data_IF_637957107058
#
_entry.id   IF_637957107058
#
_cell.length_a   1.000
_cell.length_b   1.000
_cell.length_c   1.000
_cell.angle_alpha   90.00
_cell.angle_beta   90.00
_cell.angle_gamma   90.00
#
_symmetry.space_group_name_H-M   'P 1'
#
loop_
_entity.id
_entity.type
_entity.pdbx_description
1 polymer ?
#
# COMPACT_ATOMS: atom_id res chain seq x y z
N UNK A 1 22.77 27.80 3.47
CA UNK A 1 23.29 28.71 2.53
C UNK A 1 22.99 30.21 3.15
N UNK A 2 23.41 31.10 2.79
CA UNK A 2 23.11 32.08 2.40
C UNK A 2 21.60 32.57 1.70
N UNK A 3 21.44 33.33 2.45
CA UNK A 3 19.82 34.05 1.34
C UNK A 3 20.49 34.84 0.26
N UNK A 4 19.71 34.48 -0.94
CA UNK A 4 19.81 35.28 -2.04
C UNK A 4 19.10 36.43 -2.02
N UNK A 5 19.57 37.48 -2.80
CA UNK A 5 19.45 38.75 -2.47
C UNK A 5 18.99 38.96 -3.98
N UNK A 6 17.71 39.77 -4.70
CA UNK A 6 17.82 39.51 -5.93
C UNK A 6 18.66 41.48 -6.23
N UNK A 7 19.96 40.78 -7.21
CA UNK A 7 20.56 41.92 -7.56
C UNK A 7 21.78 42.14 -7.11
N UNK A 8 21.92 41.03 -6.35
CA UNK A 8 23.47 40.35 -6.00
C UNK A 8 24.69 39.71 -7.54
N UNK A 9 25.97 40.43 -7.52
CA UNK A 9 26.82 39.48 -8.48
C UNK A 9 27.08 38.14 -7.82
N UNK A 10 27.34 38.03 -6.70
CA UNK A 10 27.68 36.65 -6.01
C UNK A 10 26.54 35.69 -5.86
N UNK A 11 26.42 34.29 -6.12
CA UNK A 11 25.91 33.27 -5.49
C UNK A 11 25.81 33.03 -4.17
N UNK A 12 25.24 33.94 -3.16
CA UNK A 12 25.26 33.38 -1.39
C UNK A 12 24.81 32.54 -2.08
N UNK A 13 23.99 31.59 -2.35
CA UNK A 13 23.96 30.13 -1.81
C UNK A 13 24.50 28.96 -2.00
N UNK A 14 25.59 29.40 -2.67
CA UNK A 14 26.92 27.96 -3.00
C UNK A 14 27.59 28.41 -1.56
N UNK A 15 27.33 29.59 -0.62
CA UNK A 15 28.25 30.07 0.47
C UNK A 15 27.46 29.13 1.42
N UNK A 16 28.24 27.91 2.24
CA UNK A 16 28.05 27.18 3.55
C UNK A 16 28.74 27.36 4.49
N UNK A 17 28.36 28.45 5.84
CA UNK A 17 28.91 28.55 6.57
C UNK A 17 28.69 27.41 7.64
N UNK A 18 29.99 26.85 8.72
CA UNK A 18 30.75 26.16 9.98
C UNK A 18 29.38 26.20 10.58
N UNK A 19 28.60 27.02 11.22
CA UNK A 19 27.41 27.24 12.06
C UNK A 19 25.52 27.12 11.57
N UNK A 20 26.34 27.07 9.83
CA UNK A 20 25.22 26.90 9.17
C UNK A 20 24.62 24.93 8.83
N UNK A 21 25.48 24.33 9.39
CA UNK A 21 25.53 22.67 9.48
C UNK A 21 24.88 22.31 10.71
N UNK A 22 24.12 21.39 10.49
CA UNK A 22 23.48 20.70 11.65
C UNK A 22 23.94 18.73 11.18
N UNK A 23 24.80 18.65 12.37
CA UNK A 23 24.71 16.65 12.83
C UNK A 23 24.24 16.47 13.13
N UNK A 24 23.37 15.43 13.04
CA UNK A 24 22.36 14.65 13.39
C UNK A 24 23.60 13.17 14.48
N UNK A 25 23.27 12.63 15.46
CA UNK A 25 23.94 11.40 15.80
C UNK A 25 24.17 10.29 14.88
N UNK A 26 25.69 10.39 14.43
CA UNK A 26 25.66 8.79 13.44
C UNK A 26 26.00 7.60 14.24
N UNK A 27 25.02 7.48 15.47
CA UNK A 27 24.86 6.30 15.78
C UNK A 27 23.94 5.59 15.10
N UNK A 28 23.03 6.41 14.75
CA UNK A 28 21.43 6.00 13.90
C UNK A 28 21.85 5.62 12.44
N UNK A 29 22.67 5.69 11.80
CA UNK A 29 22.67 5.86 10.50
C UNK A 29 22.66 7.05 9.51
N UNK A 30 22.57 6.82 8.39
CA UNK A 30 22.73 7.60 7.04
C UNK A 30 21.47 8.29 7.66
N UNK A 31 21.17 10.10 6.92
CA UNK A 31 19.96 10.75 6.73
C UNK A 31 19.42 10.27 5.35
N UNK A 32 18.44 9.18 5.47
CA UNK A 32 17.51 9.03 4.06
C UNK A 32 16.77 9.73 3.43
N UNK A 33 15.72 10.57 4.45
CA UNK A 33 15.12 11.33 3.76
C UNK A 33 14.94 12.40 4.53
N UNK A 34 14.69 13.45 4.26
CA UNK A 34 13.61 15.09 4.59
C UNK A 34 12.61 15.30 4.26
N UNK A 35 11.44 15.30 5.22
CA UNK A 35 9.82 15.37 4.83
C UNK A 35 9.67 15.93 5.73
N UNK A 36 8.82 16.96 5.16
CA UNK A 36 7.99 18.25 5.90
C UNK A 36 6.50 17.60 5.69
N UNK A 37 6.09 17.86 7.36
CA UNK A 37 5.02 17.58 7.42
C UNK A 37 4.37 18.55 8.59
N UNK A 38 2.96 19.38 8.33
CA UNK A 38 2.56 20.50 9.08
C UNK A 38 3.46 21.58 9.95
N UNK A 39 4.33 21.91 8.18
CA UNK A 39 4.93 23.16 8.31
C UNK A 39 6.21 22.73 9.65
N UNK A 40 6.07 21.52 9.98
CA UNK A 40 7.84 21.11 10.44
C UNK A 40 8.52 19.86 9.35
N UNK A 41 9.56 20.41 9.94
CA UNK A 41 11.08 19.07 9.08
C UNK A 41 10.87 18.08 10.24
N UNK A 42 11.17 16.97 9.63
CA UNK A 42 11.45 15.92 9.76
C UNK A 42 13.01 15.35 9.43
N UNK A 43 13.70 15.04 9.90
CA UNK A 43 14.66 13.56 9.61
C UNK A 43 14.48 12.05 9.74
N UNK A 44 14.57 11.44 8.95
CA UNK A 44 14.28 10.09 8.59
C UNK A 44 15.90 9.36 8.87
N UNK A 45 16.37 8.40 9.08
CA UNK A 45 18.01 7.70 9.55
C UNK A 45 17.66 6.34 9.01
N UNK A 46 18.21 5.97 8.99
CA UNK A 46 18.51 4.32 9.09
C UNK A 46 17.49 3.40 10.15
N UNK A 47 17.58 4.11 11.43
CA UNK A 47 17.01 3.46 12.38
C UNK A 47 16.31 4.76 13.70
N UNK A 48 16.39 5.84 12.96
CA UNK A 48 15.52 6.53 13.97
C UNK A 48 14.99 7.88 13.48
N UNK A 49 13.86 8.46 13.93
CA UNK A 49 13.51 9.23 13.21
C UNK A 49 13.51 10.72 14.26
N UNK A 50 13.67 12.09 13.50
CA UNK A 50 14.16 13.22 14.28
C UNK A 50 13.76 14.36 13.61
N UNK A 51 12.49 15.11 14.32
CA UNK A 51 12.44 16.33 14.34
C UNK A 51 13.57 17.27 14.18
N UNK A 52 13.59 18.13 13.32
CA UNK A 52 14.08 19.51 13.36
C UNK A 52 13.47 21.11 13.33
N UNK A 53 14.08 21.67 14.46
CA UNK A 53 13.81 22.69 14.71
C UNK A 53 14.38 23.95 13.67
N UNK A 54 13.54 24.33 13.05
CA UNK A 54 13.79 25.58 11.85
C UNK A 54 13.67 26.83 12.28
N UNK A 55 14.40 27.66 12.60
CA UNK A 55 14.51 29.03 13.28
C UNK A 55 14.26 30.55 12.32
N UNK A 56 12.79 30.43 11.64
CA UNK A 56 13.02 31.19 10.18
C UNK A 56 13.61 32.84 10.77
N UNK A 57 14.99 33.42 9.60
CA UNK A 57 14.84 34.52 10.47
C UNK A 57 14.08 35.55 9.98
N UNK A 58 13.10 36.26 10.95
CA UNK A 58 12.38 37.76 10.69
C UNK A 58 12.62 38.50 10.49
N UNK A 59 13.04 38.91 9.19
CA UNK A 59 13.17 40.92 8.83
C UNK A 59 12.34 41.76 9.36
N UNK A 60 12.57 42.56 10.53
CA UNK A 60 11.58 43.27 10.61
C UNK A 60 12.23 44.52 10.35
N UNK A 61 11.14 45.80 9.06
CA UNK A 61 11.65 46.82 8.94
C UNK A 61 11.43 47.75 10.50
N UNK A 62 12.21 48.39 10.75
CA UNK A 62 11.77 49.41 12.02
C UNK A 62 11.44 50.66 11.24
N UNK A 63 10.90 51.91 11.67
CA UNK A 63 10.17 52.73 11.26
C UNK A 63 11.75 53.86 10.91
N UNK A 64 12.85 53.44 11.19
CA UNK A 64 13.82 54.61 10.80
C UNK A 64 13.93 54.06 9.14
N UNK A 65 13.52 52.58 8.76
CA UNK A 65 14.36 52.06 7.69
C UNK A 65 15.41 51.45 7.51
N UNK A 66 15.90 51.11 8.72
CA UNK A 66 16.83 49.58 8.83
C UNK A 66 15.74 48.72 8.93
N UNK A 67 16.77 47.48 8.18
CA UNK A 67 16.18 46.13 8.88
C UNK A 67 17.14 45.45 9.81
N UNK A 68 16.35 45.46 10.63
CA UNK A 68 16.86 44.10 11.47
C UNK A 68 16.42 42.47 11.80
N UNK A 69 17.53 42.17 11.83
CA UNK A 69 17.30 40.76 11.33
C UNK A 69 17.17 39.95 12.80
N UNK A 70 16.05 39.59 13.14
CA UNK A 70 15.78 38.36 14.43
C UNK A 70 15.95 37.31 14.44
N UNK A 71 17.02 36.48 14.74
CA UNK A 71 17.41 35.13 14.83
C UNK A 71 18.51 34.74 15.60
N UNK A 72 18.76 33.69 15.86
CA UNK A 72 20.13 33.07 16.01
C UNK A 72 21.61 32.95 14.90
N UNK A 73 20.78 33.60 14.04
CA UNK A 73 21.65 33.17 12.68
C UNK A 73 21.96 31.67 12.04
N UNK A 74 21.32 30.86 12.54
CA UNK A 74 21.36 29.56 12.22
C UNK A 74 19.82 29.24 11.69
N UNK A 75 19.67 28.95 10.30
CA UNK A 75 17.97 28.15 10.29
C UNK A 75 17.98 26.71 11.17
N UNK A 76 18.88 26.06 10.98
CA UNK A 76 18.34 25.32 12.00
C UNK A 76 19.16 24.64 13.53
N UNK A 77 18.44 25.34 14.14
CA UNK A 77 18.56 25.84 15.47
C UNK A 77 18.90 23.88 16.52
N UNK A 78 18.48 23.04 16.35
CA UNK A 78 17.98 22.22 17.17
C UNK A 78 17.37 20.70 16.08
N UNK A 79 17.85 19.55 17.15
CA UNK A 79 16.94 18.55 16.90
C UNK A 79 16.54 17.69 17.98
N UNK A 80 15.21 16.92 18.29
CA UNK A 80 14.89 16.07 18.83
C UNK A 80 14.70 14.71 18.32
N UNK A 81 15.17 13.49 18.70
CA UNK A 81 14.61 12.13 18.18
C UNK A 81 13.16 12.20 19.06
N UNK A 82 12.07 11.74 17.89
CA UNK A 82 11.01 11.16 18.40
C UNK A 82 11.03 9.67 18.54
N UNK A 83 12.07 9.03 18.11
CA UNK A 83 12.02 7.67 18.21
C UNK A 83 13.76 7.69 17.86
N UNK A 84 14.24 6.50 18.37
CA UNK A 84 15.70 5.85 18.20
C UNK A 84 15.94 4.50 17.63
N UNK A 85 14.83 3.83 17.54
CA UNK A 85 14.73 2.53 17.50
C UNK A 85 13.72 2.04 15.62
N UNK A 86 13.21 3.44 14.84
CA UNK A 86 12.49 3.37 14.03
C UNK A 86 12.75 4.22 12.85
N UNK A 87 13.10 4.10 11.70
CA UNK A 87 13.69 4.34 11.06
C UNK A 87 13.19 3.96 8.85
N UNK A 88 14.19 4.53 8.29
CA UNK A 88 14.35 3.55 7.21
C UNK A 88 15.42 3.82 5.99
N UNK A 89 15.55 2.65 5.72
CA UNK A 89 16.75 2.01 4.43
C UNK A 89 16.38 2.91 3.22
N UNK A 90 15.01 3.00 2.92
CA UNK A 90 14.32 3.10 1.61
C UNK A 90 13.83 4.58 1.60
N UNK A 91 14.81 5.51 1.09
CA UNK A 91 14.07 6.63 0.84
C UNK A 91 12.94 7.22 0.02
N UNK A 92 12.22 6.24 -0.66
CA UNK A 92 11.69 5.99 -1.76
C UNK A 92 10.40 5.23 -1.10
N UNK A 93 10.86 4.85 0.04
CA UNK A 93 9.47 4.63 1.24
C UNK A 93 8.70 5.17 2.17
N UNK A 94 9.26 6.49 1.59
CA UNK A 94 8.79 7.48 2.60
C UNK A 94 7.58 8.18 1.73
N UNK A 95 6.30 8.72 2.58
CA UNK A 95 5.58 9.17 1.90
C UNK A 95 4.73 10.22 2.58
N UNK A 96 4.39 11.54 2.67
CA UNK A 96 3.66 12.43 3.50
C UNK A 96 2.38 12.62 3.12
N UNK A 97 1.53 12.88 3.94
CA UNK A 97 -0.05 12.59 3.31
C UNK A 97 -0.74 13.89 4.46
N UNK A 98 -1.57 14.34 4.53
CA UNK A 98 -2.84 15.60 5.44
C UNK A 98 -2.70 14.67 6.50
N UNK A 99 -2.54 13.23 6.96
CA UNK A 99 -2.77 12.39 8.25
C UNK A 99 -1.25 12.29 8.75
N UNK A 100 -0.53 12.14 7.94
CA UNK A 100 0.88 11.87 8.61
C UNK A 100 2.17 11.17 8.00
N UNK A 101 2.78 11.34 8.11
CA UNK A 101 4.13 10.64 7.19
C UNK A 101 3.96 8.79 7.21
N UNK A 102 4.02 8.30 6.08
CA UNK A 102 4.07 6.95 6.04
C UNK A 102 5.75 6.05 6.02
N UNK A 103 5.83 5.49 6.32
CA UNK A 103 7.33 5.02 5.78
C UNK A 103 7.55 3.06 5.96
N UNK A 104 8.37 2.67 5.47
CA UNK A 104 8.64 1.18 6.01
C UNK A 104 10.07 1.28 6.32
N UNK A 105 10.00 0.69 7.69
CA UNK A 105 10.85 0.76 8.64
C UNK A 105 11.37 -1.26 7.90
N UNK A 106 12.47 -1.06 7.08
CA UNK A 106 12.76 -2.55 6.79
C UNK A 106 13.68 -3.29 8.07
N UNK A 107 14.34 -2.36 8.81
CA UNK A 107 14.95 -3.11 9.99
C UNK A 107 13.89 -3.75 10.75
N UNK A 108 12.99 -3.33 10.99
CA UNK A 108 11.84 -3.89 12.05
C UNK A 108 10.95 -4.46 11.31
N UNK A 109 11.26 -4.52 9.70
CA UNK A 109 9.99 -5.10 8.77
C UNK A 109 8.42 -4.40 9.02
N UNK A 110 8.21 -3.37 9.39
CA UNK A 110 6.69 -2.66 9.59
C UNK A 110 6.40 -1.66 8.94
N UNK A 111 5.58 -1.45 8.47
CA UNK A 111 4.99 -0.43 7.70
C UNK A 111 4.34 0.86 8.90
N UNK A 112 5.36 1.46 8.88
CA UNK A 112 5.10 2.74 10.13
C UNK A 112 4.28 4.06 9.72
N UNK A 113 3.99 4.79 10.55
CA UNK A 113 3.12 6.01 10.44
C UNK A 113 3.34 7.35 11.43
N UNK A 114 4.00 7.88 11.17
CA UNK A 114 3.73 9.21 12.05
C UNK A 114 2.61 9.96 12.04
N UNK A 115 2.01 10.48 13.18
CA UNK A 115 1.05 11.36 13.42
C UNK A 115 1.04 12.58 14.79
N UNK A 116 2.47 12.92 15.23
CA UNK A 116 2.45 13.25 15.85
C UNK A 116 3.31 12.23 17.02
N UNK A 117 2.77 10.76 17.15
CA UNK A 117 3.95 9.97 17.51
C UNK A 117 3.60 8.64 16.46
N UNK A 118 4.77 7.94 16.69
CA UNK A 118 5.17 6.99 15.77
C UNK A 118 4.20 5.46 16.15
N UNK A 119 3.52 5.01 15.19
CA UNK A 119 2.63 3.66 15.47
C UNK A 119 3.40 2.97 14.27
N UNK A 120 3.20 1.48 14.93
CA UNK A 120 3.36 0.50 13.99
C UNK A 120 2.33 0.03 13.37
N UNK A 121 1.72 0.30 11.95
CA UNK A 121 0.49 -0.25 11.62
C UNK A 121 0.25 -1.18 11.45
N UNK A 122 1.52 -1.98 10.84
CA UNK A 122 1.41 -3.64 10.45
C UNK A 122 0.99 -4.46 11.78
N UNK A 123 1.47 -3.99 12.99
CA UNK A 123 0.92 -5.23 13.82
C UNK A 123 -0.49 -4.46 14.74
N UNK A 124 -0.63 -3.57 14.25
CA UNK A 124 -2.11 -2.89 14.32
C UNK A 124 -3.00 -3.52 13.80
N UNK A 125 -2.79 -3.43 12.84
CA UNK A 125 -3.75 -3.71 11.59
C UNK A 125 -3.88 -5.76 11.07
N UNK A 126 -2.57 -6.24 11.51
CA UNK A 126 -2.59 -7.52 11.47
C UNK A 126 -1.71 -8.06 10.29
N UNK A 127 -1.22 -6.78 9.83
CA UNK A 127 -0.07 -7.74 8.37
C UNK A 127 1.16 -7.51 8.82
N UNK A 128 1.55 -7.88 10.29
CA UNK A 128 3.44 -7.94 11.03
C UNK A 128 3.60 -9.33 10.50
N UNK A 129 3.40 -10.76 10.52
CA UNK A 129 3.70 -11.80 10.01
C UNK A 129 3.73 -11.83 8.64
N UNK A 130 2.94 -11.21 7.72
CA UNK A 130 3.11 -10.78 6.01
C UNK A 130 4.48 -10.41 5.97
N UNK A 131 4.63 -9.24 6.44
CA UNK A 131 5.94 -8.63 6.21
C UNK A 131 6.92 -9.61 6.47
N UNK A 132 6.76 -10.10 7.56
CA UNK A 132 8.12 -10.91 8.42
C UNK A 132 8.48 -12.03 7.39
N UNK A 133 7.74 -12.20 6.88
CA UNK A 133 7.51 -14.06 5.61
C UNK A 133 8.12 -13.00 4.74
N UNK A 134 8.01 -11.83 4.03
CA UNK A 134 7.84 -11.54 2.70
C UNK A 134 9.09 -10.33 2.70
N UNK A 135 9.55 -9.92 3.28
CA UNK A 135 10.06 -8.47 3.53
C UNK A 135 11.76 -8.81 3.82
N UNK A 136 12.99 -9.27 2.96
CA UNK A 136 14.47 -9.51 3.50
C UNK A 136 14.97 -8.34 3.03
N UNK A 137 15.80 -8.04 4.17
CA UNK A 137 16.53 -7.01 4.07
C UNK A 137 17.89 -7.28 3.24
N UNK A 138 18.04 -7.77 2.69
CA UNK A 138 18.97 -8.51 1.23
C UNK A 138 18.42 -8.22 -0.20
N UNK A 139 16.95 -8.36 -0.19
CA UNK A 139 16.31 -7.97 -1.56
C UNK A 139 16.33 -6.37 -1.22
N UNK A 140 15.76 -5.46 -0.40
CA UNK A 140 15.62 -4.76 -0.45
C UNK A 140 16.23 -3.63 -0.18
N UNK A 141 17.74 -3.66 0.79
CA UNK A 141 18.46 -2.82 1.17
C UNK A 141 19.16 -1.86 -0.20
N UNK A 142 18.91 -2.22 -1.33
CA UNK A 142 19.25 -1.23 -2.43
C UNK A 142 17.85 -0.58 -2.75
N UNK A 143 18.12 0.81 -2.57
CA UNK A 143 17.17 1.37 -2.67
C UNK A 143 16.77 2.38 -4.38
N UNK A 144 16.45 1.37 -5.53
CA UNK A 144 16.49 2.11 -6.90
C UNK A 144 15.73 0.98 -7.57
N UNK A 145 14.04 2.42 -7.08
CA UNK A 145 12.99 1.39 -7.96
C UNK A 145 12.90 1.32 -9.29
N UNK A 146 14.00 2.47 -10.10
CA UNK A 146 13.77 2.33 -11.17
C UNK A 146 14.40 1.32 -12.07
N UNK A 147 15.50 0.03 -11.49
CA UNK A 147 15.84 -1.08 -12.26
C UNK A 147 14.98 -1.84 -11.10
N UNK A 148 13.59 -1.87 -10.59
CA UNK A 148 13.13 -2.68 -9.92
C UNK A 148 13.73 -3.12 -8.43
N UNK A 149 14.56 -2.28 -7.72
CA UNK A 149 15.20 -2.68 -5.90
C UNK A 149 14.35 -1.95 -5.20
N UNK A 150 14.34 -2.00 -3.89
CA UNK A 150 14.10 -1.23 -3.01
C UNK A 150 12.48 -1.63 -2.80
N UNK A 151 12.10 -0.27 -2.21
CA UNK A 151 10.41 0.22 -1.97
C UNK A 151 10.26 1.62 -2.54
N UNK A 152 9.21 2.06 -3.26
CA UNK A 152 8.47 3.47 -4.09
C UNK A 152 7.33 3.05 -3.01
N UNK A 153 6.83 4.43 -2.77
CA UNK A 153 5.53 4.43 -1.96
C UNK A 153 5.02 6.07 -2.57
N UNK A 154 3.62 6.07 -2.79
CA UNK A 154 2.89 7.13 -2.73
C UNK A 154 0.97 7.74 -2.59
N UNK A 155 0.97 8.39 -2.29
CA UNK A 155 -0.53 8.51 -1.89
C UNK A 155 -1.50 8.97 -3.17
N UNK A 156 -2.37 8.14 -3.32
CA UNK A 156 -3.59 8.86 -4.09
C UNK A 156 -4.56 10.01 -3.36
N UNK A 157 -4.89 11.24 -3.83
CA UNK A 157 -5.56 11.97 -2.72
C UNK A 157 -6.67 12.02 -2.97
N UNK A 158 -7.27 11.23 -4.32
CA UNK A 158 -9.27 10.72 -4.29
C UNK A 158 -9.81 9.85 -3.51
N UNK A 159 -8.85 8.59 -3.41
CA UNK A 159 -9.08 7.75 -2.43
C UNK A 159 -8.61 7.94 -1.10
N UNK A 160 -7.89 8.54 -0.75
CA UNK A 160 -7.32 8.18 0.77
C UNK A 160 -6.68 7.14 1.14
N UNK A 161 -5.81 6.74 -0.57
CA UNK A 161 -5.10 5.46 -0.64
C UNK A 161 -3.66 5.65 -0.47
N UNK A 162 -2.71 5.14 0.80
CA UNK A 162 -1.07 5.15 0.78
C UNK A 162 -0.86 3.83 -0.27
N UNK A 163 -0.38 3.83 -1.22
CA UNK A 163 0.52 2.97 -2.16
C UNK A 163 1.80 2.52 -1.89
N UNK A 164 2.31 1.82 -1.63
CA UNK A 164 3.49 0.78 -1.58
C UNK A 164 4.14 -0.39 -2.57
N UNK A 165 5.37 -0.45 -2.81
CA UNK A 165 5.65 -1.22 -3.96
C UNK A 165 6.88 -1.91 -3.20
N UNK A 166 6.90 -2.99 -3.17
CA UNK A 166 8.29 -3.81 -2.38
C UNK A 166 8.78 -4.58 -4.09
N UNK A 167 9.86 -3.89 -4.83
CA UNK A 167 10.20 -4.40 -5.67
C UNK A 167 11.75 -5.65 -4.94
N UNK A 168 11.28 -6.93 -5.40
CA UNK A 168 12.62 -7.77 -4.80
C UNK A 168 12.97 -9.02 -5.91
N UNK A 169 13.44 -9.41 -5.91
CA UNK A 169 14.29 -10.91 -6.87
C UNK A 169 13.05 -11.24 -7.46
N UNK A 170 12.42 -12.32 -6.28
CA UNK A 170 10.75 -12.59 -7.07
C UNK A 170 9.85 -12.21 -5.66
N UNK A 171 8.97 -12.69 -5.94
CA UNK A 171 7.80 -12.35 -5.37
C UNK A 171 7.22 -10.91 -5.14
N UNK A 172 7.84 -9.49 -6.26
CA UNK A 172 7.37 -8.34 -5.53
C UNK A 172 5.69 -7.82 -5.67
N UNK A 173 5.63 -7.65 -4.62
CA UNK A 173 4.12 -7.17 -5.14
C UNK A 173 3.56 -5.19 -4.30
N UNK A 174 2.84 -5.22 -4.73
CA UNK A 174 1.92 -3.40 -4.27
C UNK A 174 0.85 -3.58 -3.03
N UNK A 175 0.70 -2.82 -1.92
CA UNK A 175 -0.31 -3.17 -1.03
C UNK A 175 -0.58 -1.79 -1.25
N UNK A 176 -1.80 -1.57 -0.81
CA UNK A 176 -2.54 0.33 -0.78
C UNK A 176 -3.22 -0.19 0.71
N UNK A 177 -2.87 1.04 1.38
CA UNK A 177 -3.85 1.25 2.95
C UNK A 177 -4.33 2.44 2.63
N UNK A 178 -5.86 2.13 3.10
CA UNK A 178 -6.76 3.48 2.86
C UNK A 178 -7.01 3.97 4.46
N UNK A 179 -6.25 5.48 4.56
CA UNK A 179 -6.62 6.61 5.79
C UNK A 179 -8.38 6.80 5.72
N UNK A 180 -9.04 6.64 5.16
CA UNK A 180 -10.30 6.47 5.64
C UNK A 180 -11.05 5.76 6.34
N UNK A 181 -10.44 4.64 5.74
CA UNK A 181 -10.63 3.22 6.04
C UNK A 181 -10.60 2.06 7.60
N UNK A 182 -8.81 2.96 7.48
CA UNK A 182 -7.97 2.73 8.24
C UNK A 182 -7.75 1.79 8.54
N UNK A 183 -7.20 0.58 7.41
CA UNK A 183 -7.32 -0.84 7.09
C UNK A 183 -6.20 -0.38 5.55
N UNK A 184 -5.48 -1.65 6.06
CA UNK A 184 -5.14 -2.41 4.56
C UNK A 184 -6.48 -2.93 3.78
N UNK A 185 -6.12 -2.38 2.47
CA UNK A 185 -7.54 -3.36 1.31
C UNK A 185 -7.07 -3.86 0.24
N UNK A 186 -5.66 -3.66 -0.17
CA UNK A 186 -5.53 -4.86 -1.42
C UNK A 186 -4.10 -4.69 -1.69
N UNK A 187 -4.14 -6.09 -1.76
CA UNK A 187 -2.63 -6.39 -3.01
C UNK A 187 -3.07 -5.74 -4.40
N UNK A 188 -1.58 -5.99 -5.40
CA UNK A 188 -1.99 -5.12 -6.43
C UNK A 188 -1.04 -6.08 -7.17
N UNK A 189 -1.04 -6.47 -8.32
CA UNK A 189 -0.17 -7.47 -9.26
C UNK A 189 0.66 -6.45 -10.13
N UNK A 190 0.27 -4.98 -10.35
CA UNK A 190 1.37 -3.81 -11.27
C UNK A 190 2.22 -3.65 -9.92
N UNK A 191 3.36 -3.60 -10.26
CA UNK A 191 4.51 -2.85 -9.74
C UNK A 191 5.16 -1.55 -10.02
N UNK A 192 4.56 -0.49 -9.51
CA UNK A 192 5.05 0.99 -10.18
C UNK A 192 6.69 1.37 -9.45
N UNK A 193 7.89 1.91 -10.40
CA UNK A 193 8.65 2.18 -10.06
C UNK A 193 8.57 4.16 -9.23
N UNK A 194 7.39 4.26 -10.13
CA UNK A 194 7.28 5.51 -8.81
C UNK A 194 6.17 6.10 -8.96
N UNK A 195 5.75 6.59 -7.94
CA UNK A 195 4.48 7.33 -8.12
C UNK A 195 4.15 9.06 -7.75
N UNK A 196 3.34 9.71 -8.40
CA UNK A 196 3.19 11.18 -8.84
C UNK A 196 1.68 11.36 -8.52
N UNK A 197 1.69 12.20 -7.31
CA UNK A 197 0.02 12.84 -6.97
C UNK A 197 0.28 14.06 -7.44
N UNK A 198 -0.68 14.61 -8.05
CA UNK A 198 -1.06 15.95 -8.52
C UNK A 198 -2.52 16.38 -8.81
N UNK A 199 -3.25 16.75 -7.65
CA UNK A 199 -4.39 17.08 -7.67
C UNK A 199 -5.18 16.07 -8.16
N UNK A 200 -5.93 15.96 -9.11
CA UNK A 200 -7.24 15.33 -9.50
C UNK A 200 -6.35 13.48 -10.39
N UNK A 201 -5.17 13.82 -10.26
CA UNK A 201 -4.21 12.50 -11.09
C UNK A 201 -3.23 12.55 -9.84
N UNK A 202 -3.50 10.72 -10.18
CA UNK A 202 -2.60 9.90 -9.60
C UNK A 202 -2.26 8.95 -10.74
N UNK A 203 -0.91 9.37 -10.88
CA UNK A 203 -0.01 8.70 -11.87
C UNK A 203 1.30 7.73 -11.56
N UNK A 204 1.36 6.61 -12.28
CA UNK A 204 2.83 5.71 -12.11
C UNK A 204 3.80 5.46 -13.39
N UNK A 205 4.79 5.58 -12.92
CA UNK A 205 5.86 4.57 -13.78
C UNK A 205 5.96 2.98 -13.77
N UNK A 206 6.20 2.31 -15.10
CA UNK A 206 6.84 1.48 -15.37
C UNK A 206 8.57 1.33 -15.77
N UNK A 207 9.27 0.99 -15.36
CA UNK A 207 10.41 1.00 -16.08
C UNK A 207 10.84 0.21 -17.67
N UNK A 208 9.54 -1.00 -17.58
CA UNK A 208 10.00 -1.64 -18.53
C UNK A 208 9.28 -1.17 -20.07
N UNK A 209 8.47 -0.88 -19.78
CA UNK A 209 7.57 0.20 -20.68
C UNK A 209 8.03 1.44 -21.30
N UNK A 210 8.93 1.94 -20.18
CA UNK A 210 9.26 3.29 -20.55
C UNK A 210 8.07 4.33 -20.87
N UNK A 211 7.06 4.24 -20.15
CA UNK A 211 5.59 4.95 -20.34
C UNK A 211 5.22 5.33 -19.07
N UNK A 212 4.64 6.16 -18.68
CA UNK A 212 3.84 7.07 -17.81
C UNK A 212 2.14 6.56 -17.74
N UNK A 213 1.67 6.16 -16.93
CA UNK A 213 0.11 5.80 -16.81
C UNK A 213 -0.64 6.80 -15.81
N UNK A 214 -1.48 7.04 -16.41
CA UNK A 214 -2.66 7.63 -15.25
C UNK A 214 -3.82 6.66 -15.20
N UNK A 215 -3.43 6.28 -13.86
CA UNK A 215 -3.84 5.66 -12.57
C UNK A 215 -5.96 6.24 -13.34
N UNK A 216 -6.70 5.26 -12.56
CA UNK A 216 -8.16 5.33 -12.67
C UNK A 216 -8.78 5.79 -13.92
N UNK A 217 -7.82 5.45 -15.01
CA UNK A 217 -8.44 5.53 -16.20
C UNK A 217 -8.71 4.23 -17.79
N UNK A 218 -9.40 4.37 -18.37
CA UNK A 218 -9.61 3.09 -19.46
C UNK A 218 -10.13 1.22 -18.27
N UNK A 219 -9.72 0.80 -18.70
CA UNK A 219 -10.57 -0.62 -17.82
C UNK A 219 -10.42 -1.15 -17.15
N UNK A 220 -11.49 -1.66 -16.16
CA UNK A 220 -11.44 -2.07 -14.64
C UNK A 220 -10.58 -3.13 -14.82
N UNK A 221 -9.88 -3.62 -13.82
CA UNK A 221 -8.78 -4.13 -14.01
C UNK A 221 -7.14 -4.57 -14.69
N UNK A 222 -6.74 -3.15 -15.98
CA UNK A 222 -6.25 -3.67 -16.34
C UNK A 222 -5.03 -2.50 -15.98
N UNK A 223 -4.12 -2.90 -15.65
CA UNK A 223 -2.86 -2.10 -15.25
C UNK A 223 -1.57 -2.38 -16.81
N UNK A 224 -1.33 -1.19 -16.61
CA UNK A 224 -0.34 -0.95 -18.05
C UNK A 224 -0.48 -1.66 -19.02
N UNK A 225 -1.10 -2.15 -19.37
CA UNK A 225 -2.30 -2.58 -20.46
C UNK A 225 -2.71 -4.15 -20.46
N UNK A 226 -2.39 -4.74 -19.46
CA UNK A 226 -2.10 -6.12 -18.96
C UNK A 226 -3.36 -6.57 -18.07
N UNK A 227 -4.43 -7.13 -18.48
CA UNK A 227 -6.00 -7.64 -17.66
C UNK A 227 -5.28 -8.52 -16.52
N UNK A 228 -5.70 -8.15 -15.53
CA UNK A 228 -5.34 -8.81 -14.10
C UNK A 228 -6.89 -9.02 -13.60
N UNK A 229 -6.73 -10.56 -12.79
CA UNK A 229 -8.18 -10.97 -12.34
C UNK A 229 -8.21 -10.39 -10.87
N UNK A 230 -9.55 -10.24 -10.62
CA UNK A 230 -9.79 -9.89 -9.27
C UNK A 230 -10.03 -10.72 -8.46
N UNK A 231 -9.50 -10.73 -7.25
CA UNK A 231 -9.83 -11.78 -6.35
C UNK A 231 -9.81 -11.52 -4.97
N UNK A 232 -10.58 -12.04 -3.94
CA UNK A 232 -10.97 -11.81 -2.80
C UNK A 232 -10.35 -13.38 -1.85
N UNK A 233 -9.72 -13.40 -1.17
CA UNK A 233 -9.93 -14.70 0.06
C UNK A 233 -10.29 -14.38 1.01
N UNK A 234 -11.30 -15.22 1.58
CA UNK A 234 -12.02 -15.34 3.21
C UNK A 234 -11.56 -16.34 3.56
N UNK A 235 -11.06 -16.09 4.83
CA UNK A 235 -10.61 -16.95 6.18
C UNK A 235 -12.06 -17.06 6.92
N UNK A 236 -12.63 -18.65 6.58
CA UNK A 236 -13.85 -18.85 7.28
C UNK A 236 -13.46 -20.02 8.29
N UNK A 237 -13.91 -19.81 9.43
CA UNK A 237 -14.11 -20.15 10.79
C UNK A 237 -14.96 -20.22 11.78
N UNK A 238 -16.07 -20.94 11.18
CA UNK A 238 -17.27 -21.14 12.03
C UNK A 238 -17.17 -21.28 13.30
N UNK A 239 -16.85 -22.79 13.75
CA UNK A 239 -16.83 -23.26 14.59
C UNK A 239 -15.36 -23.79 15.26
N UNK A 240 -14.83 -22.61 15.90
CA UNK A 240 -12.95 -22.66 16.03
C UNK A 240 -12.78 -23.88 16.68
N UNK A 241 -13.57 -25.08 17.43
CA UNK A 241 -13.33 -26.10 18.29
C UNK A 241 -13.83 -27.47 17.66
N UNK A 242 -14.40 -27.59 16.39
CA UNK A 242 -15.50 -28.66 15.30
C UNK A 242 -14.55 -28.58 14.13
N UNK A 243 -14.67 -29.52 13.30
CA UNK A 243 -14.41 -29.75 12.09
C UNK A 243 -15.53 -29.66 11.54
N UNK A 244 -15.82 -28.65 10.75
CA UNK A 244 -16.91 -28.49 9.61
C UNK A 244 -16.88 -28.82 8.25
N UNK A 245 -18.29 -29.63 7.56
CA UNK A 245 -17.77 -29.68 6.14
C UNK A 245 -18.25 -28.51 5.40
N UNK A 246 -17.86 -27.37 4.49
CA UNK A 246 -18.42 -26.70 3.79
C UNK A 246 -19.16 -27.14 2.47
N UNK A 247 -20.23 -26.65 2.48
CA UNK A 247 -21.26 -26.81 1.49
C UNK A 247 -21.69 -26.40 0.26
N UNK A 248 -21.80 -25.33 0.56
CA UNK A 248 -22.53 -24.26 -0.47
C UNK A 248 -21.84 -22.36 0.12
N UNK A 249 -22.04 -21.83 -0.94
CA UNK A 249 -21.91 -20.64 -1.09
C UNK A 249 -23.39 -20.23 -1.75
N UNK A 250 -23.49 -18.74 -0.45
CA UNK A 250 -24.61 -17.71 -1.17
C UNK A 250 -23.88 -16.23 -1.22
N UNK A 251 -24.03 -15.65 -2.35
CA UNK A 251 -23.35 -14.61 -2.07
C UNK A 251 -24.37 -13.24 -2.83
N UNK A 252 -24.31 -12.25 -2.94
CA UNK A 252 -25.04 -10.89 -3.53
C UNK A 252 -23.95 -10.30 -4.39
N UNK A 253 -23.81 -10.27 -6.05
CA UNK A 253 -22.87 -9.12 -6.69
C UNK A 253 -23.75 -8.95 -7.30
N UNK A 254 -23.37 -7.39 -8.21
CA UNK A 254 -23.84 -6.48 -9.06
C UNK A 254 -22.56 -6.45 -10.20
N UNK A 255 -22.71 -6.81 -11.49
CA UNK A 255 -21.63 -6.34 -12.61
C UNK A 255 -22.88 -5.18 -13.04
N UNK A 256 -21.69 -4.11 -13.89
CA UNK A 256 -22.61 -3.34 -14.80
C UNK A 256 -21.04 -3.25 -16.32
N UNK A 257 -21.63 -2.78 -16.99
CA UNK A 257 -20.61 -2.43 -18.23
C UNK A 257 -21.27 -1.37 -18.67
N UNK A 258 -20.32 -0.06 -18.61
CA UNK A 258 -20.76 0.99 -19.10
C UNK A 258 -22.08 2.07 -18.52
N UNK A 259 -22.01 1.17 -16.97
CA UNK A 259 -23.17 1.72 -16.02
C UNK A 259 -24.44 0.84 -16.67
N UNK A 260 -24.67 -0.23 -17.29
CA UNK A 260 -25.79 -0.84 -17.97
C UNK A 260 -25.66 -1.78 -16.91
N UNK A 261 -26.50 -2.74 -16.43
CA UNK A 261 -26.36 -3.93 -15.55
C UNK A 261 -26.44 -5.10 -16.27
N UNK A 262 -25.88 -6.39 -15.79
CA UNK A 262 -25.22 -7.17 -16.58
C UNK A 262 -26.03 -8.48 -15.69
N UNK A 263 -27.22 -8.65 -15.64
CA UNK A 263 -27.87 -9.65 -14.69
C UNK A 263 -27.46 -11.15 -14.77
N UNK A 264 -26.52 -11.43 -15.86
CA UNK A 264 -26.37 -12.84 -16.10
C UNK A 264 -24.59 -13.05 -15.81
N UNK A 265 -24.10 -11.83 -15.27
CA UNK A 265 -22.64 -11.59 -14.72
C UNK A 265 -22.44 -11.97 -13.36
N UNK A 266 -21.32 -12.65 -12.80
CA UNK A 266 -21.26 -12.61 -11.63
C UNK A 266 -19.22 -13.22 -11.35
N UNK A 267 -19.17 -13.45 -10.09
CA UNK A 267 -17.82 -14.01 -10.14
C UNK A 267 -17.51 -15.34 -10.89
N UNK A 268 -16.38 -15.94 -11.15
CA UNK A 268 -15.73 -16.42 -12.50
C UNK A 268 -15.51 -17.86 -11.87
N UNK A 269 -14.73 -17.84 -11.23
CA UNK A 269 -14.55 -18.97 -10.35
C UNK A 269 -14.26 -18.91 -8.36
N UNK A 270 -13.94 -20.05 -8.25
CA UNK A 270 -14.14 -20.93 -6.91
C UNK A 270 -12.75 -21.31 -6.29
N UNK A 271 -12.31 -20.81 -5.55
CA UNK A 271 -11.20 -22.21 -4.18
C UNK A 271 -11.43 -22.17 -3.19
N UNK A 272 -11.48 -23.70 -2.55
CA UNK A 272 -11.44 -23.89 -1.47
C UNK A 272 -10.15 -25.21 -1.33
N UNK A 273 -9.82 -24.50 0.30
CA UNK A 273 -8.40 -24.79 0.66
C UNK A 273 -8.09 -24.94 1.98
N UNK A 274 -7.47 -25.66 2.39
CA UNK A 274 -6.86 -25.51 4.15
C UNK A 274 -5.22 -26.50 4.07
N UNK A 275 -4.89 -26.75 5.02
CA UNK A 275 -3.44 -26.84 5.19
C UNK A 275 -3.25 -28.42 4.37
N UNK A 276 -4.71 -29.31 4.76
CA UNK A 276 -4.56 -30.60 4.20
C UNK A 276 -5.21 -30.75 2.90
N UNK A 277 -6.28 -30.18 2.52
CA UNK A 277 -7.38 -30.54 1.31
C UNK A 277 -7.28 -28.88 0.61
N UNK A 278 -7.75 -29.06 -0.75
CA UNK A 278 -7.05 -28.28 -1.82
C UNK A 278 -8.10 -28.86 -2.87
N UNK A 279 -9.18 -28.08 -2.77
CA UNK A 279 -10.12 -28.02 -4.50
C UNK A 279 -9.17 -27.94 -5.75
N UNK A 280 -8.01 -27.41 -5.96
CA UNK A 280 -7.19 -27.07 -6.93
C UNK A 280 -6.38 -27.26 -7.03
N UNK A 281 -5.42 -26.30 -7.60
CA UNK A 281 -3.72 -26.31 -7.62
C UNK A 281 -3.52 -24.76 -7.60
N UNK A 282 -2.49 -24.65 -6.48
CA UNK A 282 -2.49 -23.69 -6.21
C UNK A 282 -2.72 -21.72 -7.17
N UNK A 283 -2.77 -21.91 -8.12
CA UNK A 283 -3.09 -21.37 -8.94
C UNK A 283 -4.39 -21.30 -9.95
N UNK A 284 -4.89 -22.45 -9.90
CA UNK A 284 -6.26 -22.56 -10.62
C UNK A 284 -7.07 -22.37 -9.67
N UNK A 285 -8.79 -22.76 -10.38
CA UNK A 285 -9.88 -22.34 -9.37
C UNK A 285 -10.96 -22.85 -10.65
N UNK A 286 -11.61 -23.79 -9.68
CA UNK A 286 -13.10 -24.08 -10.11
C UNK A 286 -14.07 -23.09 -10.87
N UNK A 287 -14.02 -23.39 -12.19
CA UNK A 287 -15.10 -22.50 -12.96
C UNK A 287 -16.44 -22.06 -12.01
N UNK A 288 -17.06 -20.95 -11.96
CA UNK A 288 -18.45 -21.09 -12.00
C UNK A 288 -19.25 -20.63 -13.11
N UNK A 289 -20.37 -21.75 -13.38
CA UNK A 289 -20.76 -21.87 -14.59
C UNK A 289 -22.36 -22.23 -14.50
N UNK A 290 -23.42 -21.01 -14.65
CA UNK A 290 -24.45 -20.76 -14.80
C UNK A 290 -24.91 -21.53 -15.78
N UNK A 291 -25.80 -22.15 -14.86
CA UNK A 291 -27.09 -23.51 -15.98
C UNK A 291 -27.69 -24.19 -14.66
N UNK A 292 -28.63 -25.12 -15.83
CA UNK A 292 -29.25 -26.28 -14.69
C UNK A 292 -28.63 -27.36 -14.11
N UNK A 293 -27.45 -27.79 -14.42
CA UNK A 293 -27.15 -28.77 -14.14
C UNK A 293 -25.32 -28.60 -14.01
N UNK A 294 -25.42 -27.13 -13.48
CA UNK A 294 -24.15 -26.65 -13.45
C UNK A 294 -24.15 -26.30 -11.92
N UNK A 295 -22.69 -26.00 -11.37
CA UNK A 295 -22.50 -25.39 -9.91
C UNK A 295 -22.53 -24.33 -9.49
N UNK A 296 -23.08 -22.72 -10.44
CA UNK A 296 -23.98 -22.19 -10.02
C UNK A 296 -25.22 -21.89 -10.64
N UNK A 297 -26.47 -21.16 -10.03
CA UNK A 297 -27.35 -20.88 -9.75
C UNK A 297 -27.75 -19.31 -9.10
N UNK A 298 -28.72 -18.86 -9.99
CA UNK A 298 -29.27 -17.25 -9.70
C UNK A 298 -31.15 -18.17 -9.25
N UNK A 299 -30.90 -17.08 -7.88
CA UNK A 299 -32.17 -17.61 -7.61
C UNK A 299 -32.71 -15.48 -7.09
N UNK A 300 -33.28 -15.06 -7.80
CA UNK A 300 -33.34 -13.53 -7.95
C UNK A 300 -32.95 -13.10 -7.80
N UNK A 301 -32.07 -12.32 -6.49
CA UNK A 301 -30.83 -11.38 -6.83
C UNK A 301 -29.50 -12.46 -5.96
N UNK A 302 -29.56 -13.06 -5.31
CA UNK A 302 -29.35 -13.95 -5.18
C UNK A 302 -28.07 -15.38 -5.65
N UNK A 303 -27.26 -15.56 -5.80
CA UNK A 303 -26.21 -16.44 -6.44
C UNK A 303 -25.70 -17.06 -5.25
N UNK A 304 -26.18 -18.89 -6.00
CA UNK A 304 -25.78 -19.99 -4.92
C UNK A 304 -24.60 -20.75 -6.27
N UNK A 305 -23.89 -20.89 -5.04
CA UNK A 305 -22.86 -21.83 -5.87
C UNK A 305 -22.02 -23.04 -4.94
N UNK A 306 -22.42 -24.05 -5.55
CA UNK A 306 -21.72 -25.50 -4.79
C UNK A 306 -20.13 -25.27 -4.92
N UNK A 307 -19.56 -25.51 -3.85
CA UNK A 307 -18.51 -25.41 -3.21
C UNK A 307 -17.65 -26.87 -3.85
N UNK A 308 -16.64 -26.42 -4.81
CA UNK A 308 -15.72 -27.68 -5.07
C UNK A 308 -14.94 -28.86 -3.78
N UNK A 309 -15.53 -29.71 -4.34
CA UNK A 309 -14.28 -31.08 -3.67
C UNK A 309 -13.04 -30.68 -3.59
N UNK A 310 -12.41 -31.45 -2.84
CA UNK A 310 -10.76 -31.88 -2.76
C UNK A 310 -10.47 -32.51 -3.66
N UNK A 311 -9.49 -32.06 -4.69
CA UNK A 311 -9.00 -32.81 -6.12
C UNK A 311 -8.41 -34.03 -5.91
N UNK A 312 -8.20 -34.58 -5.33
CA UNK A 312 -7.00 -35.43 -4.92
C UNK A 312 -8.27 -36.99 -4.76
N UNK A 313 -9.12 -36.74 -3.17
CA UNK A 313 -9.79 -37.47 -2.86
C UNK A 313 -11.35 -37.86 -2.94
N UNK A 314 -11.93 -36.08 -3.69
CA UNK A 314 -13.09 -35.89 -3.98
C UNK A 314 -14.15 -35.29 -2.88
N UNK A 315 -13.41 -35.86 -1.74
CA UNK A 315 -14.58 -35.94 -0.76
C UNK A 315 -14.42 -33.96 -0.45
N UNK A 316 -15.88 -34.25 0.33
CA UNK A 316 -15.73 -32.76 0.82
C UNK A 316 -14.73 -31.82 1.90
N UNK A 317 -14.36 -30.71 2.06
CA UNK A 317 -13.49 -30.29 2.41
C UNK A 317 -13.23 -30.11 3.87
N UNK A 318 -13.30 -30.54 4.91
CA UNK A 318 -13.57 -31.05 5.77
C UNK A 318 -12.16 -29.51 7.06
N UNK A 319 -12.61 -29.01 7.85
CA UNK A 319 -11.82 -28.62 9.33
C UNK A 319 -12.51 -27.52 9.73
N UNK A 320 -11.69 -27.28 11.24
CA UNK A 320 -12.70 -25.98 11.97
C UNK A 320 -12.34 -24.82 10.94
N UNK A 321 -11.09 -24.49 9.65
CA UNK A 321 -11.12 -23.68 9.66
C UNK A 321 -11.13 -23.72 8.22
N UNK A 322 -11.32 -22.78 7.05
CA UNK A 322 -11.17 -22.94 5.44
C UNK A 322 -10.84 -21.74 4.87
N UNK A 323 -9.80 -21.52 4.06
CA UNK A 323 -9.25 -20.04 2.81
C UNK A 323 -10.48 -20.77 1.88
N UNK A 324 -11.27 -19.67 1.68
CA UNK A 324 -12.23 -19.38 0.37
C UNK A 324 -11.73 -18.00 -0.37
N UNK A 325 -11.49 -18.70 -1.48
CA UNK A 325 -10.48 -18.08 -2.84
C UNK A 325 -12.16 -17.43 -3.85
N UNK A 326 -12.50 -16.71 -4.20
CA UNK A 326 -13.18 -15.99 -5.38
C UNK A 326 -12.81 -14.97 -5.89
N UNK A 327 -12.88 -15.27 -7.50
CA UNK A 327 -11.94 -14.91 -8.35
C UNK A 327 -13.57 -14.47 -9.44
N UNK A 328 -12.74 -13.03 -9.76
CA UNK A 328 -13.48 -12.26 -11.23
C UNK A 328 -12.49 -11.97 -12.37
N UNK A 329 -12.62 -12.61 -13.45
CA UNK A 329 -11.94 -12.63 -14.53
C UNK A 329 -12.61 -11.45 -15.22
N UNK A 330 -11.92 -9.82 -15.08
CA UNK A 330 -12.33 -9.02 -16.22
C UNK A 330 -11.70 -8.96 -17.25
N UNK A 331 -12.42 -9.72 -18.92
CA UNK A 331 -11.77 -9.65 -20.11
C UNK A 331 -12.87 -8.29 -20.75
N UNK A 332 -13.54 -7.96 -20.48
CA UNK A 332 -14.61 -6.88 -21.27
C UNK A 332 -15.26 -5.59 -20.34
N UNK A 333 -13.88 -5.08 -19.33
CA UNK A 333 -14.67 -3.69 -18.67
C UNK A 333 -15.68 -3.78 -17.73
N UNK A 334 -15.55 -5.22 -17.14
CA UNK A 334 -17.06 -5.02 -16.35
C UNK A 334 -17.08 -4.83 -14.99
N UNK A 335 -17.78 -3.25 -13.99
CA UNK A 335 -17.46 -3.22 -12.72
C UNK A 335 -18.04 -3.82 -11.49
N UNK A 336 -17.29 -5.06 -10.66
CA UNK A 336 -18.01 -5.84 -10.26
C UNK A 336 -17.98 -5.28 -8.96
N UNK A 337 -19.63 -5.07 -8.25
CA UNK A 337 -19.84 -5.28 -6.81
C UNK A 337 -20.11 -6.22 -6.47
N UNK A 338 -19.22 -6.77 -4.96
CA UNK A 338 -20.01 -7.64 -4.51
C UNK A 338 -20.21 -7.36 -2.73
N UNK A 339 -21.35 -7.08 -2.57
CA UNK A 339 -22.08 -7.00 -1.82
C UNK A 339 -21.68 -7.91 -0.16
N UNK A 340 -22.20 -9.37 -0.32
CA UNK A 340 -22.08 -10.03 1.10
C UNK A 340 -21.78 -11.63 0.17
N UNK A 341 -21.55 -12.50 1.50
CA UNK A 341 -20.65 -13.77 0.77
C UNK A 341 -21.30 -14.34 2.08
N UNK A 342 -22.48 -15.60 2.14
CA UNK A 342 -22.56 -16.76 3.15
C UNK A 342 -22.32 -17.64 2.87
N UNK A 343 -21.60 -18.53 3.81
CA UNK A 343 -20.64 -20.22 3.60
C UNK A 343 -22.16 -20.83 4.57
N UNK A 344 -22.36 -21.93 3.79
CA UNK A 344 -23.25 -22.52 4.88
C UNK A 344 -22.61 -23.80 4.69
N UNK A 345 -22.40 -24.39 6.32
CA UNK A 345 -21.43 -25.69 6.44
C UNK A 345 -22.58 -26.42 7.15
N UNK A 346 -22.00 -27.72 8.03
CA UNK A 346 -22.55 -28.94 8.36
C UNK A 346 -21.09 -29.05 9.46
N UNK A 347 -22.30 -29.49 10.99
CA UNK A 347 -20.76 -29.96 11.62
C UNK A 347 -20.99 -31.64 11.76
#
# INVERSE_FOLDING_TARGET
>A
SKLKSAGELVDNWTDILSNEIMTLDGKHGSINNLVSFNDELYAIQDKAFAFLSINPRVQITGGDGLAVQLGTGSVLDQYKYMSTNSGTLNKWSVVSTPKGIYYYDLLNKSFMLFSGQIGNLSDIKGLHSYFINNTELEDLKIDNPLIKQGISSGYDQINSDVFMTFHKSEGSFTISYNELRNQFISFYDYLPSMYISKGLYFITTNPDLKSIYRQYAGNYGNFYGINYPSYIVLNVNPEANMDTVFDNIMYKSEVYLNDVDQPDKTLTGVRLYNEYQDSNSPTTVTPLILGRNSNLRRKFRDWNAILPRNKGSRERIRNPWVKLLLQFDNNSNYKLILHDVIISYSV
#
